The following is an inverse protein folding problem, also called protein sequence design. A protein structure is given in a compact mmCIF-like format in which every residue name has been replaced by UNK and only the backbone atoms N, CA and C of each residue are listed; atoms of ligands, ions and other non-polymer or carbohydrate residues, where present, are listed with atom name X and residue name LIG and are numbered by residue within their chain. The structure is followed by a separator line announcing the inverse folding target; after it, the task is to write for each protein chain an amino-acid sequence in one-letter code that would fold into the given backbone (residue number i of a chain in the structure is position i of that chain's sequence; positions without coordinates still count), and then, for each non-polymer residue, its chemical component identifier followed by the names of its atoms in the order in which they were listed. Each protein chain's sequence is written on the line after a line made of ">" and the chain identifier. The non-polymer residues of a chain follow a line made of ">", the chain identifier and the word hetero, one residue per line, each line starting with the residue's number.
data_IF_170903997730
#
_entry.id   IF_170903997730
#
_cell.length_a   1.000
_cell.length_b   1.000
_cell.length_c   1.000
_cell.angle_alpha   90.00
_cell.angle_beta   90.00
_cell.angle_gamma   90.00
#
_symmetry.space_group_name_H-M   'P 1'
#
loop_
_entity.id
_entity.type
_entity.pdbx_description
1 polymer ?
#
# COMPACT_ATOMS: atom_id res chain seq x y z
N UNK A 1 -8.15 10.61 -15.87
CA UNK A 1 -9.65 10.91 -16.38
C UNK A 1 -9.38 9.28 -16.98
N UNK A 2 -11.00 9.28 -16.73
CA UNK A 2 -11.63 7.44 -16.82
C UNK A 2 -12.14 7.99 -18.32
N UNK A 3 -11.24 8.20 -19.68
CA UNK A 3 -12.02 8.38 -20.84
C UNK A 3 -12.73 6.84 -20.86
N UNK A 4 -13.87 6.67 -20.35
CA UNK A 4 -14.40 5.11 -20.63
C UNK A 4 -14.98 4.86 -21.55
N UNK A 5 -14.43 5.21 -22.70
CA UNK A 5 -15.25 4.32 -24.28
C UNK A 5 -16.00 5.88 -25.13
N UNK A 6 -15.49 7.09 -24.97
CA UNK A 6 -16.16 8.01 -25.95
C UNK A 6 -17.82 8.64 -25.55
N UNK A 7 -18.08 7.74 -24.23
CA UNK A 7 -19.29 7.74 -24.06
C UNK A 7 -19.75 9.19 -23.49
N UNK A 8 -21.12 9.55 -23.85
CA UNK A 8 -21.52 11.22 -23.54
C UNK A 8 -21.65 11.06 -22.07
N UNK A 9 -21.67 12.32 -21.92
CA UNK A 9 -21.82 13.02 -20.47
C UNK A 9 -23.41 12.10 -18.94
N UNK A 10 -23.80 12.51 -20.82
CA UNK A 10 -25.76 11.78 -19.64
C UNK A 10 -25.19 10.49 -20.07
N UNK A 11 -24.81 9.10 -20.24
CA UNK A 11 -24.58 7.88 -20.37
C UNK A 11 -23.69 7.81 -19.04
N UNK A 12 -22.53 8.58 -18.33
CA UNK A 12 -22.10 8.85 -17.36
C UNK A 12 -22.66 8.64 -16.23
N UNK A 13 -23.38 9.87 -16.76
CA UNK A 13 -24.80 10.05 -15.33
C UNK A 13 -25.88 8.54 -15.03
N UNK A 14 -26.26 8.08 -16.63
CA UNK A 14 -27.25 7.61 -16.08
C UNK A 14 -26.34 6.26 -15.39
N UNK A 15 -25.44 5.74 -15.38
CA UNK A 15 -24.70 4.77 -15.19
C UNK A 15 -23.81 4.95 -14.34
N UNK A 16 -23.82 6.08 -13.18
CA UNK A 16 -22.96 6.40 -12.26
C UNK A 16 -23.37 5.40 -11.02
N UNK A 17 -24.66 5.23 -10.69
CA UNK A 17 -24.93 4.57 -9.63
C UNK A 17 -24.89 2.70 -9.41
N UNK A 18 -24.35 2.34 -10.93
CA UNK A 18 -23.99 1.26 -11.01
C UNK A 18 -22.40 0.56 -10.63
N UNK A 19 -21.85 2.12 -10.61
CA UNK A 19 -20.42 2.01 -10.72
C UNK A 19 -20.17 2.52 -8.79
N UNK A 20 -20.75 3.07 -8.30
CA UNK A 20 -20.95 3.44 -6.73
C UNK A 20 -20.61 2.26 -5.78
N UNK A 21 -19.89 2.26 -4.74
CA UNK A 21 -20.03 1.20 -3.72
C UNK A 21 -20.05 1.70 -2.31
N UNK A 22 -20.61 1.23 -1.17
CA UNK A 22 -20.93 1.85 0.17
C UNK A 22 -20.88 3.27 0.29
N UNK A 23 -19.90 3.86 0.80
CA UNK A 23 -20.29 5.36 1.36
C UNK A 23 -21.02 6.18 0.17
N UNK A 24 -20.63 6.31 -1.04
CA UNK A 24 -20.80 6.74 -2.25
C UNK A 24 -21.92 6.57 -2.99
N UNK A 25 -21.93 5.28 -2.83
CA UNK A 25 -23.58 4.88 -3.15
C UNK A 25 -24.77 5.37 -2.42
N UNK A 26 -24.41 5.10 -1.39
CA UNK A 26 -25.53 5.65 -0.09
C UNK A 26 -25.54 7.11 -0.29
N UNK A 27 -24.42 7.82 -0.46
CA UNK A 27 -24.90 9.10 -0.55
C UNK A 27 -25.51 9.66 -1.81
N UNK A 28 -24.84 8.75 -2.99
CA UNK A 28 -25.64 9.05 -4.43
C UNK A 28 -27.46 8.87 -4.57
N UNK A 29 -27.94 7.93 -3.92
CA UNK A 29 -29.29 7.55 -3.06
C UNK A 29 -29.85 8.35 -2.61
N UNK A 30 -29.48 9.30 -1.61
CA UNK A 30 -30.05 10.35 -0.83
C UNK A 30 -29.88 11.75 -1.71
N UNK A 31 -28.83 12.28 -2.33
CA UNK A 31 -28.86 12.73 -3.46
C UNK A 31 -30.29 12.83 -4.26
N UNK A 32 -31.03 11.27 -4.94
CA UNK A 32 -31.66 10.79 -5.59
C UNK A 32 -32.94 11.21 -4.35
N UNK A 33 -33.12 11.11 -3.93
CA UNK A 33 -34.21 11.19 -2.75
C UNK A 33 -34.47 12.42 -2.29
N UNK A 34 -33.48 13.27 -2.37
CA UNK A 34 -33.79 14.79 -2.37
C UNK A 34 -34.17 15.55 -3.58
N UNK A 35 -33.98 15.64 -4.45
CA UNK A 35 -34.21 15.75 -5.86
C UNK A 35 -33.17 16.52 -6.19
N UNK A 36 -31.90 16.04 -5.77
CA UNK A 36 -30.36 16.88 -6.36
C UNK A 36 -29.62 16.25 -7.14
N UNK A 37 -30.24 15.57 -7.74
CA UNK A 37 -29.64 15.00 -9.03
C UNK A 37 -28.31 15.69 -10.03
N UNK A 38 -27.36 15.52 -10.05
CA UNK A 38 -26.71 16.31 -10.90
C UNK A 38 -27.12 16.18 -12.55
N UNK A 39 -27.13 17.23 -13.56
CA UNK A 39 -27.70 16.96 -14.34
C UNK A 39 -26.60 17.21 -15.30
N UNK A 40 -25.55 17.46 -14.94
CA UNK A 40 -24.10 17.34 -15.86
C UNK A 40 -23.13 16.48 -15.07
N UNK A 41 -22.24 15.76 -15.66
CA UNK A 41 -21.24 15.27 -15.05
C UNK A 41 -19.99 16.05 -14.24
N UNK A 42 -20.47 17.67 -14.72
CA UNK A 42 -19.54 18.62 -14.34
C UNK A 42 -20.29 18.94 -13.13
N UNK A 43 -20.96 18.76 -13.16
CA UNK A 43 -21.65 19.20 -11.48
C UNK A 43 -21.81 17.71 -10.82
N UNK A 44 -21.87 16.83 -11.17
CA UNK A 44 -21.24 15.20 -10.39
C UNK A 44 -19.78 15.29 -10.02
N UNK A 45 -18.95 15.68 -10.60
CA UNK A 45 -17.86 15.60 -10.14
C UNK A 45 -17.32 16.97 -8.88
N UNK A 46 -17.84 17.94 -9.67
CA UNK A 46 -17.80 18.73 -8.36
C UNK A 46 -18.88 18.85 -6.83
N UNK A 47 -19.87 18.04 -7.29
CA UNK A 47 -20.64 17.37 -5.94
C UNK A 47 -19.94 16.05 -5.15
N UNK A 48 -19.26 16.15 -5.45
CA UNK A 48 -18.32 14.32 -5.69
C UNK A 48 -16.94 14.70 -4.91
N UNK A 49 -16.44 15.55 -5.20
CA UNK A 49 -15.35 15.96 -4.64
C UNK A 49 -15.84 16.84 -3.43
N UNK A 50 -16.59 17.90 -3.19
CA UNK A 50 -16.93 18.39 -2.35
C UNK A 50 -17.27 17.64 -1.20
N UNK A 51 -18.10 16.44 -1.56
CA UNK A 51 -18.69 15.70 -0.35
C UNK A 51 -17.42 14.31 -0.03
N UNK A 52 -16.35 14.03 -0.84
CA UNK A 52 -15.34 12.88 -0.71
C UNK A 52 -14.00 13.92 -0.35
N UNK A 53 -13.99 14.48 -0.68
CA UNK A 53 -12.39 15.50 -0.85
C UNK A 53 -12.83 17.30 -0.65
N UNK A 54 -13.56 17.26 0.27
CA UNK A 54 -13.18 18.50 0.74
C UNK A 54 -12.38 19.09 1.10
N UNK A 55 -12.01 20.64 1.72
CA UNK A 55 -10.60 21.37 2.25
C UNK A 55 -10.72 21.01 3.28
N UNK A 56 -11.26 20.50 4.36
CA UNK A 56 -11.00 20.07 5.70
C UNK A 56 -10.45 19.27 5.70
N UNK A 57 -11.03 17.91 4.77
CA UNK A 57 -10.38 16.80 4.48
C UNK A 57 -9.48 16.63 3.87
N UNK A 58 -8.64 17.28 3.12
CA UNK A 58 -7.54 17.75 2.56
C UNK A 58 -6.62 17.85 3.76
N UNK A 59 -7.24 19.12 4.30
CA UNK A 59 -6.43 19.99 5.70
C UNK A 59 -5.56 18.52 6.96
N UNK A 60 -7.01 17.71 7.27
CA UNK A 60 -6.78 16.78 8.05
C UNK A 60 -5.55 15.76 6.96
N UNK A 61 -5.64 15.03 6.59
CA UNK A 61 -4.78 14.81 5.72
C UNK A 61 -3.10 15.00 5.48
N UNK A 62 -3.21 16.50 5.24
CA UNK A 62 -1.84 16.91 5.42
C UNK A 62 -0.75 16.95 6.95
N UNK A 63 -2.03 17.18 7.78
CA UNK A 63 -2.19 17.23 9.44
C UNK A 63 -1.56 15.54 9.57
N UNK A 64 -1.58 14.77 9.25
CA UNK A 64 -1.62 13.40 8.91
C UNK A 64 -0.21 13.00 8.73
N UNK A 65 0.07 13.40 7.24
CA UNK A 65 1.43 13.65 6.42
C UNK A 65 2.41 13.96 7.18
N UNK A 66 2.69 15.26 8.14
CA UNK A 66 3.22 15.86 8.80
C UNK A 66 3.73 15.07 9.83
N UNK A 67 3.00 14.13 10.31
CA UNK A 67 3.10 13.53 11.95
C UNK A 67 3.23 12.07 11.19
N UNK A 68 3.46 11.28 9.86
CA UNK A 68 3.38 10.26 9.46
C UNK A 68 4.95 9.96 9.61
N UNK A 69 5.23 8.87 10.10
CA UNK A 69 6.98 8.20 10.46
C UNK A 69 6.41 6.44 10.56
N UNK A 70 7.91 6.34 9.90
CA UNK A 70 8.12 4.57 9.84
C UNK A 70 7.47 4.30 11.50
N UNK A 71 6.64 3.64 11.25
CA UNK A 71 6.44 2.55 12.97
C UNK A 71 7.39 1.29 13.35
N UNK A 72 7.91 1.23 14.09
CA UNK A 72 8.74 0.53 14.65
C UNK A 72 8.46 -1.23 14.54
N UNK A 73 7.39 -1.36 13.96
CA UNK A 73 7.46 -2.34 13.19
C UNK A 73 6.89 -2.81 12.19
N UNK A 74 7.00 -1.71 11.22
CA UNK A 74 6.54 -1.40 9.61
C UNK A 74 8.20 -1.25 8.99
N UNK A 75 7.54 -2.24 7.73
CA UNK A 75 8.97 -2.35 6.96
C UNK A 75 9.07 -1.24 5.98
N UNK A 76 10.03 -0.86 4.96
CA UNK A 76 10.33 0.31 4.98
C UNK A 76 9.45 0.30 3.00
N UNK A 77 8.91 -0.80 2.85
CA UNK A 77 8.38 -0.74 1.74
C UNK A 77 6.79 -0.33 2.52
N UNK A 78 6.07 -0.90 3.08
CA UNK A 78 5.23 -0.73 3.77
C UNK A 78 4.56 0.86 3.97
N UNK A 79 5.71 0.93 4.76
CA UNK A 79 5.64 2.55 5.31
C UNK A 79 6.00 3.31 4.03
N UNK A 80 6.24 3.15 2.84
CA UNK A 80 6.28 4.09 1.68
C UNK A 80 5.23 3.70 0.88
N UNK A 81 4.49 2.42 0.88
CA UNK A 81 2.87 2.45 0.21
C UNK A 81 1.70 3.44 0.92
N UNK A 82 1.74 3.25 2.13
CA UNK A 82 1.30 4.13 3.09
C UNK A 82 1.19 5.86 3.18
N UNK A 83 2.80 5.84 2.60
CA UNK A 83 3.00 7.69 2.41
C UNK A 83 2.49 8.04 1.14
N UNK A 84 2.91 6.54 0.31
CA UNK A 84 2.39 7.26 -1.00
C UNK A 84 0.83 7.76 -1.24
N UNK A 85 0.12 6.43 -0.43
CA UNK A 85 -1.02 7.03 -0.78
C UNK A 85 -2.23 7.88 -0.13
N UNK A 86 -1.13 8.62 1.00
CA UNK A 86 -1.51 9.57 1.85
C UNK A 86 -1.09 10.92 0.79
N UNK A 87 -0.35 10.77 0.19
CA UNK A 87 0.23 12.28 -0.76
C UNK A 87 -0.63 12.14 -2.11
N UNK A 88 -0.70 10.85 -2.87
CA UNK A 88 -2.04 11.17 -3.62
C UNK A 88 -3.51 11.61 -3.16
N UNK A 89 -3.62 11.01 -2.52
CA UNK A 89 -4.71 11.62 -1.64
C UNK A 89 -4.82 13.13 -1.34
N UNK A 90 -3.51 13.70 -1.36
CA UNK A 90 -3.68 15.01 -0.89
C UNK A 90 -3.49 15.90 -2.03
N UNK A 91 -2.71 15.27 -2.63
CA UNK A 91 -1.86 16.00 -4.38
C UNK A 91 -1.95 14.64 -4.98
N UNK A 92 -2.39 14.43 -6.39
CA UNK A 92 -2.16 13.80 -7.19
C UNK A 92 -1.30 13.52 -8.56
N UNK A 93 -0.79 15.06 -8.28
CA UNK A 93 0.22 15.52 -8.96
C UNK A 93 1.94 15.59 -8.20
N UNK A 94 1.76 15.20 -7.23
CA UNK A 94 3.31 14.95 -6.45
C UNK A 94 4.01 14.45 -7.49
N UNK A 95 4.99 15.10 -6.98
CA UNK A 95 6.45 14.67 -7.96
C UNK A 95 7.21 13.48 -7.39
N UNK A 96 7.54 12.31 -7.64
CA UNK A 96 8.48 11.31 -7.40
C UNK A 96 10.01 11.77 -6.49
N UNK A 97 10.07 13.10 -7.19
CA UNK A 97 11.46 13.76 -6.14
C UNK A 97 10.89 14.37 -4.76
N UNK A 98 9.98 14.91 -4.84
CA UNK A 98 9.18 15.07 -3.28
C UNK A 98 9.01 13.67 -2.71
N UNK A 99 8.54 12.99 -3.26
CA UNK A 99 7.99 11.66 -2.40
C UNK A 99 9.44 11.13 -1.59
N UNK A 100 10.76 10.79 -2.47
CA UNK A 100 11.69 9.92 -2.33
C UNK A 100 12.44 10.91 -0.96
N UNK A 101 12.24 12.46 -0.95
CA UNK A 101 13.11 13.34 -0.24
C UNK A 101 12.23 13.50 1.24
N UNK A 102 10.78 13.39 1.12
CA UNK A 102 10.78 13.39 2.13
C UNK A 102 10.27 11.97 3.23
N UNK A 103 10.12 10.43 2.06
CA UNK A 103 10.01 9.03 2.67
C UNK A 103 11.63 9.02 3.54
N UNK A 104 12.55 9.40 2.92
CA UNK A 104 13.72 9.29 3.69
C UNK A 104 13.72 10.05 4.90
N UNK A 105 13.19 11.29 5.32
CA UNK A 105 13.23 11.95 6.05
C UNK A 105 12.50 10.91 7.26
N UNK A 106 11.38 10.60 6.98
CA UNK A 106 10.62 10.15 7.61
C UNK A 106 10.76 8.42 7.87
N UNK A 107 12.02 7.85 7.19
CA UNK A 107 12.44 6.75 7.61
C UNK A 107 13.03 6.76 9.71
N UNK A 108 12.71 5.64 9.89
CA UNK A 108 13.13 5.35 11.62
C UNK A 108 14.95 5.50 11.51
N UNK A 109 15.22 6.28 12.76
CA UNK A 109 16.89 7.09 12.49
C UNK A 109 17.91 5.47 12.17
N UNK A 110 17.43 4.51 12.48
CA UNK A 110 18.68 3.07 12.46
C UNK A 110 18.61 2.83 11.26
N UNK A 111 17.39 2.97 10.27
CA UNK A 111 17.44 2.94 8.72
C UNK A 111 18.57 3.95 7.94
N UNK A 112 17.45 5.09 8.68
CA UNK A 112 18.53 6.03 7.74
C UNK A 112 20.01 6.66 8.26
N UNK A 113 20.70 6.15 9.61
CA UNK A 113 22.06 5.92 10.00
C UNK A 113 22.79 4.88 8.70
N UNK A 114 21.94 4.18 8.14
CA UNK A 114 22.51 2.88 7.33
C UNK A 114 22.64 3.42 5.86
N UNK A 115 21.34 3.66 5.35
CA UNK A 115 21.08 4.34 4.22
C UNK A 115 21.70 5.71 3.99
N UNK A 116 22.92 5.43 3.00
CA UNK A 116 24.38 6.36 2.75
C UNK A 116 24.02 6.77 1.25
N UNK A 117 23.31 7.84 0.79
CA UNK A 117 23.33 7.96 -0.53
C UNK A 117 22.19 9.42 -0.58
N UNK A 118 22.54 9.66 -1.70
CA UNK A 118 21.74 10.49 -2.33
C UNK A 118 20.19 10.23 -2.78
N UNK A 119 18.87 10.85 -1.91
CA UNK A 119 17.74 9.93 -2.29
C UNK A 119 17.55 10.60 -3.89
N UNK A 120 18.00 11.94 -4.37
CA UNK A 120 17.24 12.89 -5.36
C UNK A 120 18.00 11.73 -6.88
N UNK A 121 19.34 11.13 -6.44
CA UNK A 121 19.88 10.34 -7.92
C UNK A 121 19.22 9.04 -7.81
N UNK A 122 18.75 8.59 -6.89
CA UNK A 122 18.38 7.42 -7.16
C UNK A 122 16.79 7.03 -7.19
N UNK A 123 16.73 5.89 -8.11
CA UNK A 123 15.19 5.45 -7.84
C UNK A 123 14.88 5.03 -6.84
N UNK A 124 13.05 5.05 -7.00
CA UNK A 124 12.49 4.64 -5.67
C UNK A 124 12.94 2.96 -5.46
N UNK A 125 13.08 2.25 -6.43
CA UNK A 125 13.58 0.85 -5.78
C UNK A 125 14.52 0.77 -5.64
N UNK A 126 15.06 1.39 -6.09
CA UNK A 126 16.36 1.15 -5.26
C UNK A 126 16.93 1.63 -4.15
N UNK A 127 16.47 2.99 -3.65
CA UNK A 127 15.90 3.06 -2.54
C UNK A 127 15.15 1.87 -1.53
N UNK A 128 14.51 1.48 -1.38
CA UNK A 128 13.87 0.48 -1.22
C UNK A 128 14.22 -0.86 -1.19
N UNK A 129 15.27 -1.35 -1.87
CA UNK A 129 16.29 -2.19 -1.80
C UNK A 129 17.12 -2.00 -1.07
N UNK A 130 17.74 -0.89 -0.85
CA UNK A 130 18.93 -0.59 0.12
C UNK A 130 18.03 -0.67 1.82
N UNK A 131 16.72 0.40 1.57
CA UNK A 131 16.22 -0.15 3.11
C UNK A 131 15.94 -1.23 3.37
N UNK A 132 15.64 -2.47 2.50
CA UNK A 132 14.94 -3.41 2.82
C UNK A 132 16.59 -4.62 3.31
N UNK A 133 18.02 -3.94 2.79
CA UNK A 133 19.45 -4.71 3.15
C UNK A 133 19.26 -4.09 4.78
N UNK A 134 19.20 -3.01 4.71
CA UNK A 134 19.55 -2.12 6.06
C UNK A 134 18.84 -2.98 7.31
N UNK A 135 17.45 -3.07 6.91
CA UNK A 135 16.36 -3.82 7.81
C UNK A 135 16.91 -5.07 8.14
N UNK A 136 17.39 -6.21 6.87
CA UNK A 136 18.03 -7.38 7.22
C UNK A 136 19.29 -7.25 8.29
N UNK A 137 19.96 -6.28 8.21
CA UNK A 137 21.63 -6.31 8.45
C UNK A 137 21.16 -5.96 10.20
N UNK A 138 20.02 -5.09 10.49
CA UNK A 138 19.96 -4.58 11.67
C UNK A 138 19.34 -5.33 12.61
N UNK A 139 18.44 -6.39 11.86
CA UNK A 139 18.06 -7.95 12.58
C UNK A 139 19.19 -8.47 12.93
N UNK A 140 19.91 -8.65 12.30
CA UNK A 140 21.32 -9.37 12.54
C UNK A 140 21.92 -8.86 13.75
N UNK A 141 22.02 -7.66 13.52
CA UNK A 141 23.05 -7.09 14.96
C UNK A 141 22.12 -7.27 16.15
N UNK A 142 20.86 -7.10 16.10
CA UNK A 142 19.85 -6.79 17.49
C UNK A 142 20.11 -8.44 18.18
N UNK A 143 20.18 -9.34 16.70
CA UNK A 143 20.01 -10.82 17.50
C UNK A 143 21.41 -11.01 17.78
N UNK A 144 22.75 -10.47 17.44
CA UNK A 144 23.73 -10.59 18.05
C UNK A 144 23.77 -10.37 19.39
N UNK A 145 23.54 -8.86 19.70
CA UNK A 145 23.38 -8.16 20.98
C UNK A 145 22.35 -8.78 21.95
N UNK A 146 21.59 -9.60 21.67
CA UNK A 146 20.88 -10.51 22.80
C UNK A 146 21.37 -11.65 22.89
N UNK A 147 21.85 -12.28 21.70
CA UNK A 147 23.13 -13.40 22.28
C UNK A 147 24.23 -13.39 22.85
N UNK A 148 25.10 -12.04 22.98
CA UNK A 148 25.92 -11.30 23.80
C UNK A 148 25.23 -11.22 24.77
N UNK A 149 24.40 -10.04 25.59
CA UNK A 149 23.90 -10.02 26.74
C UNK A 149 22.97 -10.74 27.15
N UNK A 150 22.38 -12.03 26.64
CA UNK A 150 22.33 -13.46 27.40
C UNK A 150 23.28 -13.88 28.49
N UNK A 151 23.29 -13.61 30.29
CA UNK A 151 23.65 -14.38 30.86
C UNK A 151 24.55 -15.88 30.55
N UNK A 152 25.64 -16.35 31.19
CA UNK A 152 26.22 -17.88 30.30
C UNK A 152 25.31 -19.02 31.59
N UNK A 153 24.40 -18.23 32.77
CA UNK A 153 23.50 -19.46 33.44
C UNK A 153 22.26 -19.67 32.31
N UNK A 154 22.09 -18.92 31.20
CA UNK A 154 20.93 -19.04 30.51
C UNK A 154 20.84 -20.19 29.55
N UNK A 155 22.29 -20.41 29.24
CA UNK A 155 22.43 -21.65 28.18
C UNK A 155 22.89 -22.80 28.69
N UNK A 156 22.88 -23.09 29.73
CA UNK A 156 23.23 -24.22 30.36
C UNK A 156 22.02 -24.63 30.87
N UNK A 157 20.78 -23.83 31.26
CA UNK A 157 19.76 -24.16 31.72
C UNK A 157 18.85 -25.15 31.28
N UNK A 158 19.03 -25.11 29.36
CA UNK A 158 18.18 -25.29 28.63
C UNK A 158 18.47 -27.09 27.88
N UNK A 159 18.83 -27.82 28.64
CA UNK A 159 18.51 -29.29 28.48
C UNK A 159 17.64 -29.75 29.51
N UNK A 160 16.70 -29.14 30.44
CA UNK A 160 16.25 -29.69 31.08
C UNK A 160 15.07 -29.35 31.42
N UNK A 161 14.87 -27.84 30.98
CA UNK A 161 13.35 -27.19 31.11
C UNK A 161 12.61 -26.99 29.80
N UNK A 162 12.08 -27.91 29.52
CA UNK A 162 10.37 -27.26 28.86
C UNK A 162 9.93 -27.61 30.09
N UNK A 163 9.50 -26.09 30.47
CA UNK A 163 7.99 -25.14 31.16
C UNK A 163 8.37 -24.15 31.36
N UNK A 164 7.89 -23.17 30.13
CA UNK A 164 7.07 -21.71 30.73
C UNK A 164 8.09 -20.44 30.29
N UNK A 165 8.08 -20.31 29.11
CA UNK A 165 8.53 -18.95 28.75
C UNK A 165 7.65 -18.21 27.17
N UNK A 166 6.58 -17.81 27.18
CA UNK A 166 5.87 -17.37 26.11
C UNK A 166 6.06 -16.18 25.79
N UNK A 167 6.91 -15.33 26.60
CA UNK A 167 7.50 -14.36 26.02
C UNK A 167 8.76 -14.21 24.95
N UNK A 168 9.56 -14.90 25.05
CA UNK A 168 10.59 -15.46 24.43
C UNK A 168 10.02 -16.02 23.14
N UNK A 169 9.29 -17.27 23.50
CA UNK A 169 8.34 -17.81 22.02
C UNK A 169 7.92 -16.66 21.35
N UNK A 170 6.85 -15.48 21.57
CA UNK A 170 6.74 -14.38 21.17
C UNK A 170 7.33 -13.91 20.29
N UNK A 171 8.13 -13.12 20.71
CA UNK A 171 9.64 -12.67 20.02
C UNK A 171 9.67 -13.31 19.10
N UNK A 172 10.54 -14.84 18.95
CA UNK A 172 10.96 -15.51 18.32
C UNK A 172 9.62 -15.68 17.15
N UNK A 173 8.51 -16.05 17.60
CA UNK A 173 7.28 -16.00 16.23
C UNK A 173 6.96 -14.65 15.75
N UNK A 174 7.41 -13.79 16.25
CA UNK A 174 7.14 -12.46 15.54
C UNK A 174 8.67 -11.91 14.45
N UNK A 175 9.54 -12.14 14.70
CA UNK A 175 10.29 -12.07 14.21
C UNK A 175 10.91 -13.43 12.72
N UNK A 176 10.37 -14.48 13.05
CA UNK A 176 9.86 -15.42 11.99
C UNK A 176 8.69 -15.14 11.23
N UNK A 177 7.59 -14.71 11.46
CA UNK A 177 6.94 -14.02 10.66
C UNK A 177 7.21 -12.72 10.15
N UNK A 178 8.05 -11.71 10.84
CA UNK A 178 8.17 -10.35 9.65
C UNK A 178 9.56 -11.10 8.68
N UNK A 179 10.25 -12.35 8.55
CA UNK A 179 11.52 -13.19 8.13
C UNK A 179 10.46 -13.60 6.76
N UNK A 180 9.20 -14.28 7.23
CA UNK A 180 8.56 -14.87 6.32
C UNK A 180 8.10 -13.88 5.06
N UNK A 181 7.59 -12.88 5.48
CA UNK A 181 7.00 -11.72 4.70
C UNK A 181 8.15 -11.39 4.03
N UNK A 182 9.31 -10.88 4.40
CA UNK A 182 10.43 -10.60 3.80
C UNK A 182 10.91 -11.65 2.72
N UNK A 183 10.22 -13.14 2.45
CA UNK A 183 10.88 -14.51 1.70
C UNK A 183 10.26 -14.23 0.87
N UNK A 184 8.49 -13.85 0.66
CA UNK A 184 7.80 -14.09 -0.50
C UNK A 184 8.05 -13.24 -1.68
N UNK A 185 8.74 -13.63 -2.85
CA UNK A 185 8.55 -12.84 -4.07
C UNK A 185 7.35 -13.45 -4.54
N UNK A 186 6.09 -12.07 -4.54
CA UNK A 186 4.93 -12.65 -5.36
C UNK A 186 5.09 -11.92 -6.79
N UNK A 187 5.75 -12.33 -7.67
CA UNK A 187 5.56 -12.63 -9.00
C UNK A 187 4.29 -13.56 -9.25
N UNK A 188 3.55 -12.70 -9.32
CA UNK A 188 2.31 -13.43 -10.51
C UNK A 188 2.03 -12.28 -11.38
N UNK A 189 2.27 -12.18 -12.31
CA UNK A 189 1.59 -11.32 -13.80
C UNK A 189 1.19 -12.59 -13.63
N UNK A 190 -0.92 -12.43 -13.78
CA UNK A 190 -1.34 -13.11 -14.29
C UNK A 190 -1.18 -12.35 -16.34
N UNK A 191 -1.06 -12.98 -16.75
CA UNK A 191 -0.78 -12.91 -18.38
C UNK A 191 -2.12 -14.02 -18.59
N UNK A 192 -3.20 -12.86 -18.81
CA UNK A 192 -4.40 -14.07 -19.33
C UNK A 192 -4.02 -14.00 -20.49
N UNK A 193 -3.92 -14.95 -21.59
CA UNK A 193 -3.84 -14.90 -22.67
C UNK A 193 -5.35 -15.95 -23.39
N UNK A 194 -6.01 -14.57 -24.10
CA UNK A 194 -6.86 -14.95 -24.96
C UNK A 194 -6.29 -15.85 -26.01
N UNK A 195 -6.51 -17.10 -25.75
CA UNK A 195 -6.76 -18.45 -26.97
C UNK A 195 -8.02 -17.83 -27.67
N UNK A 196 -7.94 -17.99 -28.99
CA UNK A 196 -8.94 -18.11 -29.99
C UNK A 196 -9.68 -19.23 -30.48
N UNK A 197 -10.29 -20.02 -30.42
CA UNK A 197 -10.69 -21.16 -31.07
C UNK A 197 -11.15 -20.93 -33.00
N UNK A 198 -10.23 -21.42 -33.23
CA UNK A 198 -10.43 -20.89 -35.01
C UNK A 198 -10.49 -22.30 -35.30
N UNK A 199 -11.20 -22.82 -36.40
CA UNK A 199 -12.05 -24.08 -37.32
C UNK A 199 -12.09 -25.20 -36.53
N UNK A 200 -12.92 -25.92 -37.38
CA UNK A 200 -13.51 -26.44 -38.04
C UNK A 200 -14.78 -26.72 -38.72
N UNK A 201 -15.18 -26.54 -39.92
CA UNK A 201 -15.89 -27.25 -40.96
C UNK A 201 -16.54 -28.45 -40.46
N UNK A 202 -18.20 -28.95 -40.43
CA UNK A 202 -18.50 -29.88 -41.31
C UNK A 202 -19.79 -29.70 -42.37
N UNK A 203 -20.02 -29.44 -43.57
CA UNK A 203 -20.75 -29.48 -44.50
C UNK A 203 -21.68 -30.83 -44.18
N UNK A 204 -23.46 -30.38 -44.31
CA UNK A 204 -24.18 -31.68 -45.29
C UNK A 204 -25.72 -31.23 -45.37
N UNK A 205 -25.87 -31.53 -46.70
CA UNK A 205 -27.16 -30.86 -46.95
C UNK A 205 -28.22 -32.20 -47.11
N UNK A 206 -29.75 -31.59 -47.37
CA UNK A 206 -30.91 -32.45 -47.80
C UNK A 206 -32.04 -32.21 -46.34
N UNK A 207 -33.05 -31.85 -46.97
CA UNK A 207 -33.93 -32.15 -48.54
C UNK A 207 -35.11 -30.25 -48.26
#
# INVERSE_FOLDING_TARGET
>A
MLTLFGASDSKLLRNISNWLTGSASDWYLQLSQAHRLPETWSQYKRLFLARFRSPERVEALKIERSRCAQKENETAADFYQRYLGLNLEINPKSSEKQLKKYFMRKLRPALRLWMKGDPERMSIDEILKMAEKAEIELLYQRKEEVQRAMPESWTSRNLDAEQDDSNSQELTRSLTRQLARLRTPEKTVVVANLESPSSANSFSQKK
#
